data_IF_286605011856
#
_entry.id   IF_286605011856
#
_cell.length_a   1.000
_cell.length_b   1.000
_cell.length_c   1.000
_cell.angle_alpha   90.00
_cell.angle_beta   90.00
_cell.angle_gamma   90.00
#
_symmetry.space_group_name_H-M   'P 1'
#
loop_
_entity.id
_entity.type
_entity.pdbx_description
1 polymer ?
#
# COMPACT_ATOMS: atom_id res chain seq x y z
N UNK A 1 -4.80 -0.82 -6.74
CA UNK A 1 -3.56 -0.47 -5.77
C UNK A 1 -3.57 1.03 -5.61
N UNK A 2 -2.80 1.37 -4.47
CA UNK A 2 -2.52 2.71 -4.10
C UNK A 2 -1.34 2.42 -3.55
N UNK A 3 -0.60 3.80 -3.87
CA UNK A 3 0.73 3.93 -2.33
C UNK A 3 0.83 5.00 -1.97
N UNK A 4 1.90 4.81 -0.70
CA UNK A 4 1.92 6.72 -0.13
C UNK A 4 3.59 6.36 0.35
N UNK A 5 4.08 6.96 0.35
CA UNK A 5 5.73 7.24 1.19
C UNK A 5 5.61 8.29 1.77
N UNK A 6 6.09 8.24 3.19
CA UNK A 6 6.38 9.77 4.14
C UNK A 6 6.83 10.13 5.24
N UNK A 7 7.41 10.54 5.87
CA UNK A 7 7.79 10.48 7.12
C UNK A 7 6.49 10.09 8.54
N UNK A 8 6.92 9.19 8.95
CA UNK A 8 6.15 8.99 9.99
C UNK A 8 5.98 7.38 10.75
N UNK A 9 4.92 7.60 11.60
CA UNK A 9 4.87 5.88 12.16
C UNK A 9 4.40 5.01 11.58
N UNK A 10 5.05 4.40 11.18
CA UNK A 10 4.23 3.02 10.02
C UNK A 10 2.87 3.02 10.12
N UNK A 11 1.96 2.98 11.13
CA UNK A 11 0.48 2.58 11.38
C UNK A 11 -0.16 4.27 10.52
N UNK A 12 0.66 5.32 10.86
CA UNK A 12 -0.10 6.22 10.09
C UNK A 12 0.15 6.68 8.56
N UNK A 13 1.23 6.13 8.30
CA UNK A 13 1.67 5.92 6.48
C UNK A 13 0.43 4.58 6.33
N UNK A 14 0.22 3.41 6.86
CA UNK A 14 -0.40 2.33 6.57
C UNK A 14 -1.72 3.15 6.26
N UNK A 15 -2.59 3.21 7.34
CA UNK A 15 -3.88 4.52 7.24
C UNK A 15 -4.09 5.33 6.22
N UNK A 16 -3.05 6.13 6.06
CA UNK A 16 -3.22 7.07 5.30
C UNK A 16 -3.25 6.17 3.45
N UNK A 17 -2.45 5.54 3.41
CA UNK A 17 -2.88 4.50 1.85
C UNK A 17 -3.80 3.63 1.85
N UNK A 18 -4.71 3.44 3.20
CA UNK A 18 -5.83 2.69 3.22
C UNK A 18 -6.99 3.97 2.45
N UNK A 19 -6.94 4.75 3.13
CA UNK A 19 -7.83 5.73 3.36
C UNK A 19 -7.97 6.10 1.52
N UNK A 20 -6.69 6.15 1.03
CA UNK A 20 -6.57 6.53 -0.66
C UNK A 20 -7.15 5.38 -1.45
N UNK A 21 -7.04 3.99 -1.26
CA UNK A 21 -7.75 3.30 -1.65
C UNK A 21 -9.24 3.34 -1.52
N UNK A 22 -9.54 3.56 -0.08
CA UNK A 22 -11.19 3.81 -0.24
C UNK A 22 -11.90 4.79 -0.85
N UNK A 23 -11.23 6.06 -0.99
CA UNK A 23 -11.66 6.88 -1.34
C UNK A 23 -11.42 6.97 -2.90
N UNK A 24 -10.63 6.21 -3.35
CA UNK A 24 -10.58 6.15 -4.90
C UNK A 24 -11.24 5.13 -5.42
N UNK A 25 -12.36 4.53 -4.47
CA UNK A 25 -13.09 3.26 -5.01
C UNK A 25 -14.58 4.00 -4.92
N UNK A 26 -14.65 4.72 -4.02
CA UNK A 26 -15.58 6.05 -3.53
C UNK A 26 -16.22 6.54 -4.69
N UNK A 27 -15.61 7.32 -4.97
CA UNK A 27 -15.38 8.09 -6.70
C UNK A 27 -15.44 7.77 -7.94
N UNK A 28 -15.36 6.05 -7.91
CA UNK A 28 -15.97 5.60 -8.80
C UNK A 28 -17.38 4.49 -8.76
N UNK A 29 -18.05 4.64 -7.55
CA UNK A 29 -19.25 4.22 -7.36
C UNK A 29 -18.78 2.75 -6.87
N UNK A 30 -17.97 2.12 -6.68
CA UNK A 30 -17.33 0.86 -6.67
C UNK A 30 -17.52 0.52 -5.33
N UNK A 31 -18.52 -0.82 -4.98
CA UNK A 31 -18.15 -1.20 -3.06
C UNK A 31 -17.00 -2.45 -2.94
N UNK A 32 -16.24 -1.93 -1.97
CA UNK A 32 -15.11 -2.73 -1.73
C UNK A 32 -15.41 -4.09 -1.40
N UNK A 33 -15.16 -5.39 -1.92
CA UNK A 33 -14.90 -6.41 -1.21
C UNK A 33 -13.81 -6.64 -0.35
N UNK A 34 -12.57 -6.28 -0.24
CA UNK A 34 -11.76 -6.13 0.47
C UNK A 34 -10.18 -5.45 0.33
N UNK A 35 -9.38 -5.24 1.31
CA UNK A 35 -8.60 -4.51 1.37
C UNK A 35 -8.11 -4.45 2.14
N UNK A 36 -6.61 -4.72 1.46
CA UNK A 36 -5.20 -5.39 1.95
C UNK A 36 -3.92 -4.38 1.89
N UNK A 37 -3.48 -4.78 2.48
CA UNK A 37 -2.30 -3.50 3.00
C UNK A 37 -1.00 -3.68 3.57
N UNK A 38 0.43 -3.77 3.01
CA UNK A 38 1.16 -3.64 3.67
C UNK A 38 2.13 -2.21 4.01
N UNK A 39 3.07 -2.25 5.21
CA UNK A 39 3.24 -1.09 4.76
C UNK A 39 4.94 -1.37 5.75
N UNK A 40 6.52 -0.25 5.78
CA UNK A 40 7.60 -1.29 6.31
C UNK A 40 7.81 0.84 7.02
N UNK A 41 8.54 0.58 7.99
CA UNK A 41 9.43 1.89 8.40
C UNK A 41 10.85 1.56 8.53
N UNK A 42 11.37 2.88 8.20
CA UNK A 42 12.92 2.47 8.42
C UNK A 42 13.63 3.43 8.96
N UNK A 43 14.30 3.67 10.34
CA UNK A 43 15.22 4.62 11.13
C UNK A 43 16.22 5.13 10.19
N UNK A 44 16.72 5.85 9.29
CA UNK A 44 17.91 6.24 9.03
C UNK A 44 18.83 6.66 9.76
N UNK A 45 19.86 5.65 9.87
CA UNK A 45 21.34 5.91 10.93
C UNK A 45 22.19 6.73 9.86
N UNK A 46 22.32 6.89 7.96
CA UNK A 46 23.24 7.61 7.76
C UNK A 46 22.42 7.73 6.45
N UNK A 47 22.40 7.20 5.24
CA UNK A 47 21.60 7.25 3.93
C UNK A 47 20.27 6.02 4.59
N UNK A 48 19.10 5.99 4.18
CA UNK A 48 18.30 4.84 3.78
C UNK A 48 16.81 5.02 3.21
N UNK A 49 16.31 4.51 2.63
CA UNK A 49 15.06 4.28 2.01
C UNK A 49 14.14 3.29 2.51
N UNK A 50 12.77 3.09 1.81
CA UNK A 50 11.78 2.21 2.56
C UNK A 50 10.97 1.98 0.84
N UNK A 51 10.37 0.86 0.61
CA UNK A 51 9.63 0.43 -0.83
C UNK A 51 8.42 -0.45 -0.01
N UNK A 52 7.42 0.30 -0.67
CA UNK A 52 6.40 -0.76 -0.89
C UNK A 52 5.69 -0.81 -2.02
N UNK A 53 5.11 -2.08 -2.61
CA UNK A 53 5.17 -2.48 -4.31
C UNK A 53 4.47 -3.42 -4.19
N UNK A 54 3.65 -3.68 -5.23
CA UNK A 54 2.14 -4.67 -5.44
C UNK A 54 2.53 -5.25 -6.97
N UNK A 55 3.83 -6.02 -6.89
CA UNK A 55 3.89 -7.16 -7.99
C UNK A 55 2.85 -7.99 -8.42
N UNK A 56 2.54 -7.45 -10.31
CA UNK A 56 1.70 -8.38 -10.49
C UNK A 56 2.36 -9.53 -11.07
N UNK A 57 2.37 -10.70 -11.36
CA UNK A 57 2.88 -11.96 -11.76
C UNK A 57 1.93 -12.71 -12.32
N UNK A 58 2.51 -13.42 -13.01
CA UNK A 58 1.46 -14.53 -14.14
C UNK A 58 1.86 -15.83 -13.25
N UNK A 59 0.35 -16.07 -12.59
CA UNK A 59 0.24 -18.00 -11.89
C UNK A 59 0.91 -18.84 -13.19
N UNK A 60 1.80 -19.56 -12.87
CA UNK A 60 2.22 -20.83 -13.57
C UNK A 60 1.07 -21.72 -13.13
N UNK A 61 0.51 -22.00 -14.54
CA UNK A 61 -0.37 -22.85 -14.60
C UNK A 61 0.16 -24.49 -13.94
N UNK A 62 -0.21 -24.72 -12.84
CA UNK A 62 0.01 -26.64 -12.48
C UNK A 62 -1.47 -26.84 -12.77
N UNK A 63 -1.03 -28.13 -13.96
CA UNK A 63 -2.09 -29.11 -13.86
C UNK A 63 -2.35 -29.91 -12.85
#
# INVERSE_FOLDING_TARGET
>A
IMEYSGRGPKAEIEETVRQMAIEGMKVRGRVIKDLTSIAVEHRVKKVGATLAAVVLWEKEETE
#
